data_IF_735670423196
#
_entry.id   IF_735670423196
#
_cell.length_a   1.000
_cell.length_b   1.000
_cell.length_c   1.000
_cell.angle_alpha   90.00
_cell.angle_beta   90.00
_cell.angle_gamma   90.00
#
_symmetry.space_group_name_H-M   'P 1'
#
loop_
_entity.id
_entity.type
_entity.pdbx_description
1 polymer ?
#
# COMPACT_ATOMS: atom_id res chain seq x y z
N UNK A 1 -23.24 -6.82 -10.38
CA UNK A 1 -23.52 -5.46 -10.04
C UNK A 1 -22.47 -5.06 -8.40
N UNK A 2 -21.36 -4.89 -8.27
CA UNK A 2 -20.75 -4.63 -7.20
C UNK A 2 -21.55 -3.21 -6.08
N UNK A 3 -21.91 -3.79 -5.13
CA UNK A 3 -22.87 -3.51 -4.26
C UNK A 3 -22.05 -2.75 -2.83
N UNK A 4 -21.56 -1.70 -3.60
CA UNK A 4 -20.12 -0.93 -2.46
C UNK A 4 -21.20 0.27 -1.78
N UNK A 5 -20.74 0.46 -0.78
CA UNK A 5 -20.99 1.45 0.09
C UNK A 5 -20.63 2.88 -0.64
N UNK A 6 -21.39 4.24 -0.47
CA UNK A 6 -20.97 5.34 -1.51
C UNK A 6 -19.68 6.07 -1.13
N UNK A 7 -19.31 5.63 -0.28
CA UNK A 7 -17.97 6.05 -0.04
C UNK A 7 -16.54 4.95 -0.46
N UNK A 8 -16.96 4.14 -1.18
CA UNK A 8 -16.11 3.26 -1.50
C UNK A 8 -16.17 3.40 -3.07
N UNK A 9 -17.39 3.57 -3.62
CA UNK A 9 -17.46 4.05 -5.11
C UNK A 9 -16.44 4.73 -6.57
N UNK A 10 -16.12 5.62 -5.32
CA UNK A 10 -15.13 6.28 -6.50
C UNK A 10 -13.52 5.27 -6.60
N UNK A 11 -13.45 4.80 -5.61
CA UNK A 11 -11.92 3.48 -5.69
C UNK A 11 -12.30 2.79 -7.12
N UNK A 12 -13.18 2.01 -7.46
CA UNK A 12 -14.04 1.66 -8.11
C UNK A 12 -13.56 2.07 -9.57
N UNK A 13 -13.70 2.67 -9.67
CA UNK A 13 -12.73 3.64 -11.17
C UNK A 13 -11.28 3.31 -10.84
N UNK A 14 -10.36 3.00 -10.35
CA UNK A 14 -8.71 2.43 -10.06
C UNK A 14 -8.75 0.63 -10.30
N UNK A 15 -10.04 0.56 -9.28
CA UNK A 15 -9.66 -1.30 -9.48
C UNK A 15 -10.35 -1.84 -11.62
N UNK A 16 -11.56 -0.82 -11.71
CA UNK A 16 -11.54 -1.04 -12.87
C UNK A 16 -10.20 -0.57 -14.26
N UNK A 17 -9.73 0.30 -13.65
CA UNK A 17 -8.53 0.49 -14.89
C UNK A 17 -7.28 -0.32 -14.85
N UNK A 18 -7.68 -1.13 -13.70
CA UNK A 18 -6.05 -2.23 -13.37
C UNK A 18 -7.10 -3.54 -13.92
N UNK A 19 -8.05 -4.56 -13.43
CA UNK A 19 -9.06 -5.17 -14.35
C UNK A 19 -10.45 -5.86 -13.29
N UNK A 20 -11.35 -6.29 -13.83
CA UNK A 20 -12.38 -6.27 -13.43
C UNK A 20 -12.37 -8.03 -12.30
N UNK A 21 -12.69 -7.86 -11.16
CA UNK A 21 -13.08 -8.98 -10.39
C UNK A 21 -13.91 -10.35 -11.07
N UNK A 22 -13.17 -10.98 -11.09
CA UNK A 22 -14.16 -12.33 -11.20
C UNK A 22 -15.65 -12.35 -10.71
N UNK A 23 -16.72 -13.42 -11.16
CA UNK A 23 -17.96 -13.01 -10.59
C UNK A 23 -17.74 -14.18 -9.07
N UNK A 24 -18.37 -13.59 -7.72
CA UNK A 24 -17.91 -14.38 -6.97
C UNK A 24 -16.85 -13.98 -5.87
N UNK A 25 -15.36 -13.61 -6.26
CA UNK A 25 -14.29 -13.12 -5.57
C UNK A 25 -14.93 -12.18 -4.62
N UNK A 26 -13.62 -12.42 -3.63
CA UNK A 26 -14.03 -11.03 -2.60
C UNK A 26 -13.83 -9.97 -3.16
N UNK A 27 -14.58 -8.85 -2.63
CA UNK A 27 -14.28 -7.19 -3.25
C UNK A 27 -13.56 -6.71 -2.64
N UNK A 28 -12.58 -6.42 -3.49
CA UNK A 28 -11.35 -5.87 -3.01
C UNK A 28 -11.06 -4.25 -2.74
N UNK A 29 -12.26 -3.84 -3.63
CA UNK A 29 -12.23 -2.42 -3.79
C UNK A 29 -12.21 -1.78 -2.50
N UNK A 30 -12.88 -1.94 -1.29
CA UNK A 30 -12.67 -1.90 0.24
C UNK A 30 -11.49 -1.83 0.90
N UNK A 31 -10.60 -2.59 0.32
CA UNK A 31 -9.26 -2.93 0.77
C UNK A 31 -8.17 -1.36 0.08
N UNK A 32 -8.74 -1.60 -1.37
CA UNK A 32 -8.18 -0.56 -2.18
C UNK A 32 -8.20 0.84 -1.50
N UNK A 33 -9.24 1.45 -1.46
CA UNK A 33 -10.05 2.29 -0.57
C UNK A 33 -9.20 2.92 0.52
N UNK A 34 -8.83 2.13 1.22
CA UNK A 34 -8.37 1.99 2.58
C UNK A 34 -6.44 2.08 2.14
N UNK A 35 -6.17 1.51 1.29
CA UNK A 35 -4.67 1.49 1.18
C UNK A 35 -4.42 2.25 0.46
N UNK A 36 -4.72 2.88 -0.43
CA UNK A 36 -4.55 4.43 -1.43
C UNK A 36 -4.56 5.34 -0.46
N UNK A 37 -5.13 5.76 0.41
CA UNK A 37 -6.20 6.39 1.18
C UNK A 37 -4.44 6.90 2.03
N UNK A 38 -4.04 5.27 2.72
CA UNK A 38 -2.82 5.53 3.42
C UNK A 38 -1.84 5.89 3.25
N UNK A 39 -1.51 5.08 2.13
CA UNK A 39 -0.12 5.36 1.31
C UNK A 39 -0.07 6.73 0.74
N UNK A 40 -1.12 7.21 0.23
CA UNK A 40 -0.85 8.40 -0.32
C UNK A 40 -1.23 9.60 1.28
N UNK A 41 -1.87 9.52 2.18
CA UNK A 41 -1.74 10.06 3.28
C UNK A 41 -0.13 10.46 3.87
N UNK A 42 0.80 9.16 3.95
CA UNK A 42 2.04 9.09 4.60
C UNK A 42 2.78 9.55 3.55
N UNK A 43 2.76 9.88 2.03
CA UNK A 43 3.90 10.29 1.35
C UNK A 43 3.70 11.59 1.31
N UNK A 44 2.50 12.26 1.38
CA UNK A 44 2.33 13.85 0.92
C UNK A 44 1.69 14.46 2.53
N UNK A 45 1.71 13.41 3.80
CA UNK A 45 2.29 13.86 5.16
C UNK A 45 2.06 15.46 5.66
N UNK A 46 1.11 16.00 5.05
CA UNK A 46 0.99 17.80 5.78
C UNK A 46 -0.39 18.23 6.11
N UNK A 47 -0.11 18.99 7.45
CA UNK A 47 -1.71 19.39 8.33
C UNK A 47 -2.46 20.33 6.84
N UNK A 48 -1.65 21.24 6.69
CA UNK A 48 -1.33 22.77 5.97
C UNK A 48 -2.35 22.01 4.12
N UNK A 49 -1.43 21.64 3.77
CA UNK A 49 -1.27 21.16 2.67
C UNK A 49 -2.62 20.25 2.30
N UNK A 50 -2.25 19.00 3.13
CA UNK A 50 -3.95 17.57 3.51
C UNK A 50 -4.86 18.33 3.44
N UNK A 51 -5.41 19.76 3.98
CA UNK A 51 -6.48 20.34 4.50
C UNK A 51 -6.99 21.40 2.84
N UNK A 52 -6.00 21.65 2.26
CA UNK A 52 -6.38 22.35 0.89
C UNK A 52 -6.60 21.03 0.09
N UNK A 53 -6.26 20.34 0.22
CA UNK A 53 -6.23 19.00 -1.34
C UNK A 53 -7.77 18.53 -0.64
N UNK A 54 -8.08 18.49 0.62
CA UNK A 54 -9.62 18.24 1.15
C UNK A 54 -10.66 19.04 0.43
N UNK A 55 -9.95 20.64 1.01
CA UNK A 55 -11.49 21.49 -0.04
C UNK A 55 -11.16 21.30 -1.42
N UNK A 56 -10.22 21.22 -2.06
CA UNK A 56 -9.95 21.21 -3.54
C UNK A 56 -10.54 19.72 -4.02
N UNK A 57 -10.76 19.11 -3.11
CA UNK A 57 -11.25 17.97 -3.81
C UNK A 57 -13.41 18.26 -3.73
N UNK A 58 -13.53 18.77 -2.33
CA UNK A 58 -15.07 19.35 -2.11
C UNK A 58 -15.29 19.96 -3.11
N UNK A 59 -14.53 20.85 -3.42
CA UNK A 59 -14.77 21.80 -4.47
C UNK A 59 -15.27 20.98 -5.92
N UNK A 60 -14.03 20.30 -6.04
CA UNK A 60 -14.13 19.91 -7.04
C UNK A 60 -15.55 18.59 -7.41
N UNK A 61 -16.16 17.89 -6.31
CA UNK A 61 -16.97 17.28 -5.89
C UNK A 61 -18.77 18.09 -6.27
N UNK A 62 -18.36 19.01 -5.73
CA UNK A 62 -19.53 19.95 -5.89
C UNK A 62 -19.77 20.54 -7.28
N UNK A 63 -18.55 20.67 -7.96
CA UNK A 63 -18.71 21.87 -9.22
C UNK A 63 -18.96 20.93 -10.45
N UNK A 64 -17.65 19.75 -10.58
CA UNK A 64 -17.68 18.91 -11.82
C UNK A 64 -18.46 17.73 -11.86
N UNK A 65 -18.81 17.08 -10.29
CA UNK A 65 -19.54 15.59 -9.91
C UNK A 65 -18.04 14.66 -10.45
N UNK A 66 -16.89 15.17 -10.23
CA UNK A 66 -15.96 14.08 -11.60
C UNK A 66 -15.39 12.68 -9.86
N UNK A 67 -14.97 11.49 -10.52
CA UNK A 67 -14.83 10.22 -9.80
C UNK A 67 -13.49 11.11 -8.77
N UNK A 68 -12.16 11.24 -9.53
CA UNK A 68 -11.39 11.59 -8.93
C UNK A 68 -11.39 12.93 -7.60
N UNK A 69 -12.67 13.58 -7.82
CA UNK A 69 -12.57 14.37 -6.29
C UNK A 69 -13.61 14.04 -5.23
N UNK A 70 -13.98 12.72 -5.72
CA UNK A 70 -14.98 12.19 -4.37
C UNK A 70 -13.09 11.03 -3.79
N UNK A 71 -12.44 10.64 -4.24
CA UNK A 71 -11.14 9.90 -4.08
C UNK A 71 -10.23 11.17 -2.97
N UNK A 72 -10.16 12.22 -3.36
CA UNK A 72 -9.17 13.29 -3.00
C UNK A 72 -9.77 13.66 -1.65
N UNK A 73 -11.02 13.55 -1.56
CA UNK A 73 -11.06 14.07 0.03
C UNK A 73 -10.69 12.93 0.86
N UNK A 74 -10.95 11.81 1.04
CA UNK A 74 -10.23 10.94 1.67
C UNK A 74 -8.93 10.69 2.02
N UNK A 75 -8.09 11.04 1.30
CA UNK A 75 -6.52 11.15 0.79
C UNK A 75 -6.15 12.59 1.75
N UNK A 76 -6.91 13.50 1.08
CA UNK A 76 -6.36 14.71 2.01
C UNK A 76 -6.79 14.59 3.27
N UNK A 77 -7.68 14.20 3.77
CA UNK A 77 -7.91 14.00 5.72
C UNK A 77 -7.02 12.96 6.56
N UNK A 78 -6.93 11.61 5.56
CA UNK A 78 -5.47 11.12 5.82
C UNK A 78 -4.09 11.31 6.22
N UNK A 79 -3.95 12.65 4.83
CA UNK A 79 -2.88 13.03 4.47
C UNK A 79 -2.92 14.27 6.16
N UNK A 80 -3.84 14.96 6.13
CA UNK A 80 -3.94 15.87 7.60
C UNK A 80 -3.47 14.96 8.98
N UNK A 81 -4.42 14.05 9.27
CA UNK A 81 -3.83 12.89 10.06
C UNK A 81 -2.03 12.51 10.19
N UNK A 82 -1.82 12.36 9.10
CA UNK A 82 -0.38 12.09 8.71
C UNK A 82 0.73 12.89 8.74
N UNK A 83 0.22 14.42 8.87
CA UNK A 83 0.66 15.72 9.01
C UNK A 83 0.98 15.57 10.52
N UNK A 84 -0.42 15.81 11.22
CA UNK A 84 0.08 15.99 13.16
C UNK A 84 0.90 14.62 13.30
N UNK A 85 1.19 13.50 12.54
CA UNK A 85 2.17 13.01 13.39
C UNK A 85 3.67 13.57 12.66
N UNK A 86 3.98 14.06 11.82
CA UNK A 86 5.51 14.26 11.38
C UNK A 86 5.38 16.28 11.94
N UNK A 87 4.42 16.39 12.43
CA UNK A 87 4.08 18.23 13.10
C UNK A 87 4.11 18.98 12.02
N UNK A 88 4.32 19.16 10.91
CA UNK A 88 3.95 19.84 9.63
C UNK A 88 2.32 20.56 9.29
N UNK A 89 2.47 22.20 9.25
CA UNK A 89 1.18 22.91 9.43
C UNK A 89 2.18 23.62 8.28
N UNK A 90 1.69 23.10 6.83
CA UNK A 90 2.26 24.47 5.65
C UNK A 90 3.96 24.32 5.49
N UNK A 91 4.56 23.43 6.42
CA UNK A 91 6.03 23.62 6.22
C UNK A 91 6.45 24.14 7.37
N UNK A 92 5.67 25.29 8.43
CA UNK A 92 5.86 25.63 9.01
C UNK A 92 5.95 24.25 10.96
N UNK A 93 7.26 23.99 11.03
CA UNK A 93 7.84 23.48 11.90
C UNK A 93 7.24 23.87 13.90
N UNK A 94 7.54 25.34 13.82
CA UNK A 94 7.00 26.09 14.67
C UNK A 94 5.59 26.42 15.24
N UNK A 95 4.86 26.51 14.28
CA UNK A 95 3.42 26.67 14.21
C UNK A 95 2.61 25.94 15.34
N UNK A 96 3.14 24.64 15.61
CA UNK A 96 2.57 23.60 16.36
C UNK A 96 2.81 23.35 17.94
N UNK A 97 4.15 24.07 17.99
CA UNK A 97 4.53 23.76 19.35
C UNK A 97 4.18 24.44 20.29
N UNK A 98 2.81 25.69 20.48
CA UNK A 98 1.65 25.64 21.50
C UNK A 98 0.52 24.42 21.71
N UNK A 99 0.23 23.74 20.71
CA UNK A 99 -0.59 22.53 20.53
C UNK A 99 0.13 21.65 21.10
N UNK A 100 1.41 21.24 21.12
CA UNK A 100 1.96 20.33 21.76
C UNK A 100 1.92 20.20 23.05
N UNK A 101 2.70 21.81 23.42
CA UNK A 101 2.53 22.30 25.11
C UNK A 101 1.27 21.66 25.79
N UNK A 102 0.09 21.51 24.63
CA UNK A 102 -1.59 21.50 25.63
C UNK A 102 -1.42 20.27 25.68
N UNK A 103 -0.88 19.71 25.38
CA UNK A 103 -1.24 17.89 25.16
C UNK A 103 -0.57 17.28 25.63
N UNK A 104 0.61 18.28 26.39
CA UNK A 104 1.74 17.20 27.71
C UNK A 104 2.64 16.61 26.79
N UNK A 105 3.06 16.43 25.16
CA UNK A 105 4.02 15.87 24.96
C UNK A 105 5.30 17.05 25.18
N UNK A 106 6.37 16.62 25.67
CA UNK A 106 7.66 17.52 26.13
C UNK A 106 9.00 17.36 25.27
N UNK A 107 8.36 16.47 23.90
CA UNK A 107 9.19 16.81 22.78
C UNK A 107 8.63 16.44 21.84
N UNK A 108 9.55 16.83 20.70
CA UNK A 108 9.00 16.52 18.95
C UNK A 108 8.79 15.37 19.00
N UNK A 109 7.94 14.53 17.89
CA UNK A 109 7.37 13.49 17.63
C UNK A 109 8.34 12.61 16.50
N UNK A 110 8.83 13.58 15.55
CA UNK A 110 9.47 13.15 14.73
C UNK A 110 9.86 14.15 14.09
N UNK A 111 11.39 14.45 13.92
CA UNK A 111 12.20 15.58 13.03
C UNK A 111 12.87 14.43 11.81
N UNK A 112 11.90 14.33 10.82
CA UNK A 112 12.08 13.88 9.40
C UNK A 112 13.60 14.51 9.05
N UNK A 113 13.90 15.18 9.25
CA UNK A 113 15.25 15.33 8.66
C UNK A 113 16.49 15.17 9.46
N UNK A 114 16.27 15.07 10.97
CA UNK A 114 17.12 14.14 11.96
C UNK A 114 17.33 12.92 11.83
N UNK A 115 15.80 12.48 11.70
CA UNK A 115 16.22 10.56 11.83
C UNK A 115 15.11 10.06 10.35
N UNK A 116 16.35 10.67 9.53
CA UNK A 116 15.71 9.94 8.31
C UNK A 116 15.85 8.16 8.17
N UNK A 117 16.33 7.72 8.97
CA UNK A 117 16.49 6.39 9.53
C UNK A 117 15.14 5.57 10.05
N UNK A 118 14.88 6.73 10.68
CA UNK A 118 13.27 6.23 11.46
C UNK A 118 12.17 6.27 10.28
N UNK A 119 11.54 7.30 9.73
CA UNK A 119 10.79 7.75 8.53
C UNK A 119 11.20 6.42 7.49
N UNK A 120 12.07 6.41 7.03
CA UNK A 120 12.61 5.23 6.17
C UNK A 120 11.93 3.61 6.77
N UNK A 121 12.62 3.75 8.42
CA UNK A 121 12.05 2.27 9.04
C UNK A 121 10.50 1.98 9.10
N UNK A 122 9.91 3.12 9.24
CA UNK A 122 8.24 3.52 9.93
C UNK A 122 7.97 3.08 8.15
N UNK A 123 8.30 3.65 7.25
CA UNK A 123 7.30 3.39 5.66
C UNK A 123 7.43 2.22 5.60
N UNK A 124 9.01 1.26 5.79
CA UNK A 124 8.86 -0.06 5.10
C UNK A 124 8.04 -0.96 6.54
N UNK A 125 8.28 -0.64 7.85
CA UNK A 125 7.41 -0.84 8.86
C UNK A 125 6.10 -1.28 8.53
N UNK A 126 5.23 -0.23 7.44
CA UNK A 126 3.86 0.11 7.33
C UNK A 126 3.84 -0.67 5.93
N UNK A 127 4.84 -0.64 4.81
CA UNK A 127 4.79 -1.35 3.46
C UNK A 127 4.65 -2.89 4.28
N UNK A 128 5.11 -3.46 5.19
CA UNK A 128 5.19 -4.85 5.70
C UNK A 128 3.85 -5.42 5.82
N UNK A 129 3.17 -4.65 6.51
CA UNK A 129 1.64 -4.45 7.36
C UNK A 129 0.96 -4.85 6.23
N UNK A 130 1.26 -3.69 5.34
CA UNK A 130 0.14 -3.74 4.15
C UNK A 130 -0.03 -4.88 3.55
N UNK A 131 1.59 -5.33 3.15
CA UNK A 131 1.70 -6.98 2.63
C UNK A 131 1.12 -8.04 3.14
N UNK A 132 1.14 -7.82 4.54
CA UNK A 132 0.72 -8.90 5.31
C UNK A 132 -0.62 -9.20 5.01
N UNK A 133 -1.34 -7.60 5.08
CA UNK A 133 -2.79 -7.44 5.44
C UNK A 133 -3.27 -8.04 3.93
N UNK A 134 -2.54 -7.70 3.26
CA UNK A 134 -2.88 -8.33 1.43
C UNK A 134 -2.95 -9.51 1.14
N UNK A 135 -1.90 -10.48 1.77
CA UNK A 135 -1.88 -11.78 2.12
C UNK A 135 -2.96 -12.17 2.54
N UNK A 136 -3.36 -11.52 3.96
CA UNK A 136 -4.04 -12.53 4.51
C UNK A 136 -5.60 -12.25 3.72
N UNK A 137 -6.07 -11.20 3.34
CA UNK A 137 -6.77 -10.85 2.49
C UNK A 137 -7.25 -11.72 0.89
N UNK A 138 -5.98 -12.47 0.64
CA UNK A 138 -5.93 -13.46 -0.22
C UNK A 138 -6.28 -14.72 -0.04
N UNK A 139 -5.22 -15.37 1.63
CA UNK A 139 -6.33 -16.39 2.00
C UNK A 139 -7.36 -16.33 2.42
N UNK A 140 -8.00 -15.67 2.64
CA UNK A 140 -9.79 -15.74 2.99
C UNK A 140 -10.44 -15.39 1.92
N UNK A 141 -9.78 -15.30 0.95
CA UNK A 141 -10.64 -15.24 -0.66
C UNK A 141 -10.57 -16.61 -1.20
N UNK A 142 -9.43 -17.17 -0.84
CA UNK A 142 -8.88 -18.68 -1.07
C UNK A 142 -9.47 -19.68 -0.06
N UNK A 143 -9.92 -19.71 1.30
CA UNK A 143 -11.24 -20.16 1.87
C UNK A 143 -12.35 -20.08 1.76
N UNK A 144 -12.27 -18.86 1.26
CA UNK A 144 -13.98 -18.86 0.60
C UNK A 144 -14.53 -19.07 -0.57
N UNK A 145 -13.60 -19.67 -1.55
CA UNK A 145 -13.43 -19.97 -2.53
C UNK A 145 -13.12 -21.97 -2.29
N UNK A 146 -13.40 -22.28 -1.03
CA UNK A 146 -13.47 -23.87 -0.74
C UNK A 146 -12.17 -24.13 -1.46
N UNK A 147 -10.69 -23.84 -1.39
CA UNK A 147 -9.93 -24.48 -2.15
C UNK A 147 -8.68 -23.96 -0.99
N UNK A 148 -8.31 -25.37 -0.06
CA UNK A 148 -7.84 -25.73 1.11
C UNK A 148 -6.85 -25.73 0.79
N UNK A 149 -6.41 -26.27 0.35
CA UNK A 149 -5.00 -26.44 -0.18
C UNK A 149 -3.95 -25.47 -0.96
N UNK A 150 -4.57 -24.56 -2.04
CA UNK A 150 -4.20 -23.20 -2.43
C UNK A 150 -3.87 -22.15 -1.06
N UNK A 151 -4.94 -22.05 -0.04
CA UNK A 151 -5.16 -21.27 1.31
C UNK A 151 -4.01 -21.49 1.83
N UNK A 152 -3.45 -22.88 2.30
CA UNK A 152 -2.56 -23.46 3.06
C UNK A 152 -1.13 -23.27 2.31
N UNK A 153 -1.08 -23.64 1.32
CA UNK A 153 0.26 -24.09 0.51
C UNK A 153 0.83 -22.93 -0.26
N UNK A 154 0.06 -22.29 -1.01
CA UNK A 154 0.46 -21.27 -2.15
C UNK A 154 1.20 -19.81 -1.31
N UNK A 155 2.12 -19.14 -2.08
CA UNK A 155 3.13 -18.52 -1.81
C UNK A 155 2.55 -17.17 -1.38
N UNK A 156 1.22 -16.88 -1.58
CA UNK A 156 0.34 -15.57 -1.00
C UNK A 156 -0.61 -16.60 0.14
N UNK A 157 -0.13 -17.71 0.29
CA UNK A 157 -0.99 -18.27 1.33
C UNK A 157 -0.14 -18.33 2.84
N UNK A 158 -0.72 -19.08 3.91
CA UNK A 158 -0.21 -19.46 4.96
C UNK A 158 0.99 -19.61 5.41
N UNK A 159 1.52 -20.54 4.62
CA UNK A 159 2.86 -20.94 4.10
C UNK A 159 3.58 -19.76 3.97
N UNK A 160 3.47 -19.07 3.05
CA UNK A 160 4.30 -17.74 2.13
C UNK A 160 4.12 -16.01 3.08
N UNK A 161 3.08 -16.36 4.18
CA UNK A 161 2.85 -15.20 5.23
C UNK A 161 3.74 -15.64 6.30
N UNK A 162 4.24 -17.01 6.63
CA UNK A 162 5.21 -17.63 7.57
C UNK A 162 6.45 -16.68 6.99
N UNK A 163 6.56 -17.52 5.77
CA UNK A 163 7.80 -17.48 5.37
C UNK A 163 8.36 -15.78 5.18
N UNK A 164 7.25 -14.56 4.80
CA UNK A 164 7.62 -13.38 4.60
C UNK A 164 7.58 -12.36 5.99
N UNK A 165 7.04 -13.10 7.28
CA UNK A 165 7.34 -12.39 7.97
C UNK A 165 9.00 -12.67 9.00
N UNK A 166 9.04 -13.63 8.43
CA UNK A 166 10.28 -14.92 9.50
C UNK A 166 11.16 -14.42 8.76
N UNK A 167 11.23 -13.58 7.16
CA UNK A 167 12.35 -13.31 6.85
C UNK A 167 12.67 -11.94 6.99
N UNK A 168 11.10 -11.21 7.03
CA UNK A 168 11.21 -9.66 7.83
C UNK A 168 12.05 -9.46 8.83
N UNK A 169 11.36 -10.00 9.79
CA UNK A 169 12.23 -10.46 11.56
C UNK A 169 13.70 -10.67 11.16
N UNK A 170 14.04 -11.44 10.59
CA UNK A 170 15.38 -11.69 10.30
C UNK A 170 16.47 -10.43 10.23
N UNK A 171 15.70 -9.35 9.16
CA UNK A 171 16.36 -8.13 8.60
C UNK A 171 16.28 -7.19 9.31
N UNK A 172 14.96 -6.92 10.41
CA UNK A 172 15.02 -6.33 11.82
C UNK A 172 16.32 -6.98 12.70
N UNK A 173 16.32 -7.97 13.34
CA UNK A 173 17.34 -8.26 13.86
C UNK A 173 18.86 -8.10 13.22
N UNK A 174 19.56 -7.96 11.83
CA UNK A 174 20.26 -7.62 11.22
C UNK A 174 20.40 -5.85 11.70
N UNK A 175 19.31 -5.47 11.83
CA UNK A 175 19.28 -4.00 11.90
C UNK A 175 19.79 -3.94 13.60
N UNK A 176 19.66 -4.41 14.24
CA UNK A 176 19.75 -4.36 15.71
C UNK A 176 18.34 -3.99 16.14
N UNK A 177 17.10 -4.52 15.47
CA UNK A 177 15.81 -3.67 16.16
C UNK A 177 15.09 -4.53 17.22
N UNK A 178 14.41 -4.57 18.32
CA UNK A 178 13.72 -5.30 18.87
C UNK A 178 13.19 -6.84 17.92
N UNK A 179 13.78 -7.86 18.48
CA UNK A 179 13.51 -9.26 18.24
C UNK A 179 12.04 -9.90 18.74
N UNK A 180 11.26 -10.15 18.25
CA UNK A 180 10.05 -10.55 17.97
C UNK A 180 9.96 -12.12 18.28
N UNK A 181 10.78 -12.83 17.41
CA UNK A 181 11.61 -14.03 17.37
C UNK A 181 13.22 -14.44 17.35
N UNK A 182 13.58 -14.66 18.46
CA UNK A 182 14.84 -15.31 18.59
C UNK A 182 15.71 -15.92 17.32
N UNK A 183 16.43 -15.60 16.63
CA UNK A 183 17.14 -15.83 15.10
C UNK A 183 17.41 -17.24 15.31
N UNK A 184 17.30 -18.09 15.82
CA UNK A 184 18.34 -19.57 16.11
C UNK A 184 16.52 -20.01 15.89
N UNK A 185 15.33 -19.53 15.99
CA UNK A 185 13.89 -20.21 15.94
C UNK A 185 13.92 -19.67 14.36
N UNK A 186 14.00 -19.06 13.42
CA UNK A 186 14.07 -18.22 12.61
C UNK A 186 14.47 -18.97 11.27
N UNK A 187 15.58 -19.93 11.57
CA UNK A 187 16.16 -20.40 10.50
C UNK A 187 15.44 -22.37 10.38
N UNK A 188 15.25 -22.63 11.26
CA UNK A 188 14.43 -23.97 11.15
C UNK A 188 13.09 -23.75 10.29
N UNK A 189 12.28 -22.50 10.83
CA UNK A 189 11.09 -22.13 10.36
C UNK A 189 11.23 -21.72 8.68
N UNK A 190 12.19 -21.07 8.85
CA UNK A 190 12.50 -20.66 6.70
C UNK A 190 12.95 -21.88 6.06
N UNK A 191 13.81 -22.88 6.93
CA UNK A 191 14.17 -24.26 6.28
C UNK A 191 12.40 -25.13 5.94
N UNK A 192 11.73 -25.55 6.99
CA UNK A 192 10.76 -26.10 7.20
C UNK A 192 9.54 -25.22 6.20
N UNK A 193 9.49 -23.72 5.64
CA UNK A 193 8.41 -23.71 5.07
C UNK A 193 9.07 -23.41 3.50
N UNK A 194 10.42 -23.20 3.39
CA UNK A 194 10.88 -23.40 2.05
C UNK A 194 10.41 -24.74 1.54
N UNK A 195 11.01 -25.79 2.21
CA UNK A 195 10.93 -27.29 1.74
C UNK A 195 9.20 -27.23 1.33
N UNK A 196 7.97 -26.96 2.50
CA UNK A 196 6.52 -26.83 1.89
C UNK A 196 6.56 -25.92 0.90
N UNK A 197 6.38 -24.52 0.33
CA UNK A 197 6.75 -24.41 -0.45
C UNK A 197 7.11 -25.16 -1.79
N UNK A 198 8.44 -25.68 -1.99
CA UNK A 198 9.19 -26.63 -2.90
C UNK A 198 7.53 -27.37 -2.86
N UNK A 199 7.41 -28.15 -2.52
CA UNK A 199 6.04 -29.42 -2.61
C UNK A 199 5.23 -28.59 -3.07
N UNK A 200 4.76 -28.07 -3.09
CA UNK A 200 3.35 -27.01 -3.01
C UNK A 200 2.16 -27.27 -4.13
N UNK A 201 3.23 -28.02 -5.21
CA UNK A 201 2.15 -28.59 -6.54
C UNK A 201 1.87 -29.79 -6.25
N UNK A 202 2.66 -30.61 -5.57
CA UNK A 202 2.25 -31.86 -4.89
C UNK A 202 0.89 -31.43 -3.81
N UNK A 203 1.39 -30.80 -2.72
CA UNK A 203 0.34 -30.81 -1.63
C UNK A 203 -1.10 -30.03 -2.24
N UNK A 204 -0.99 -29.07 -3.09
CA UNK A 204 -2.27 -28.21 -3.37
C UNK A 204 -3.16 -29.36 -4.20
N UNK A 205 -2.28 -30.29 -5.34
CA UNK A 205 -2.89 -31.12 -5.99
C UNK A 205 -4.04 -32.51 -5.16
N UNK A 206 -3.15 -32.93 -3.93
CA UNK A 206 -3.58 -34.29 -2.78
C UNK A 206 -4.06 -33.36 -1.87
N UNK A 207 -4.57 -31.83 -1.67
CA UNK A 207 -5.76 -31.82 -0.57
C UNK A 207 -6.99 -31.05 -1.20
N UNK A 208 -6.74 -30.11 -3.08
CA UNK A 208 -7.91 -29.85 -3.73
C UNK A 208 -8.44 -30.82 -4.65
N UNK A 209 -8.01 -32.10 -4.49
CA UNK A 209 -8.45 -32.84 -5.23
C UNK A 209 -8.75 -32.64 -7.11
N UNK A 210 -7.72 -32.15 -7.36
CA UNK A 210 -7.68 -31.51 -8.77
C UNK A 210 -6.86 -32.43 -9.59
N UNK A 211 -7.02 -33.57 -9.92
CA UNK A 211 -5.81 -34.41 -10.68
C UNK A 211 -4.78 -33.95 -11.87
N UNK A 212 -4.91 -32.65 -12.10
CA UNK A 212 -4.84 -31.99 -13.10
C UNK A 212 -3.38 -30.85 -13.65
N UNK A 213 -2.24 -31.45 -12.62
CA UNK A 213 -1.23 -30.80 -12.52
C UNK A 213 -0.05 -31.43 -11.82
N UNK A 214 -0.46 -32.94 -12.60
CA UNK A 214 0.92 -33.88 -12.64
C UNK A 214 2.12 -33.58 -13.53
N UNK A 215 3.28 -32.82 -13.50
CA UNK A 215 4.27 -33.34 -14.60
C UNK A 215 5.00 -34.42 -14.83
N UNK A 216 4.74 -34.52 -16.00
CA UNK A 216 4.89 -35.71 -16.95
C UNK A 216 6.70 -36.04 -16.61
N UNK A 217 7.14 -35.37 -16.38
CA UNK A 217 9.11 -35.29 -15.66
C UNK A 217 9.16 -35.04 -14.83
N UNK A 218 10.09 -35.84 -13.86
CA UNK A 218 10.63 -35.52 -12.88
C UNK A 218 11.67 -34.11 -12.49
N UNK A 219 12.33 -34.14 -13.94
CA UNK A 219 13.22 -32.86 -14.31
C UNK A 219 12.94 -31.96 -14.46
N UNK A 220 11.70 -32.00 -14.75
CA UNK A 220 10.83 -30.46 -15.50
C UNK A 220 10.03 -30.12 -14.05
N UNK A 221 9.86 -30.79 -13.17
CA UNK A 221 8.81 -30.54 -11.55
C UNK A 221 10.25 -30.15 -10.95
N UNK A 222 11.59 -30.41 -11.25
CA UNK A 222 12.90 -30.00 -10.35
C UNK A 222 12.72 -28.66 -10.14
N UNK A 223 13.49 -28.60 -11.89
CA UNK A 223 14.00 -27.10 -12.37
C UNK A 223 12.50 -26.50 -12.27
N UNK A 224 11.76 -26.48 -12.36
CA UNK A 224 10.37 -25.23 -12.22
C UNK A 224 10.44 -25.04 -10.62
N UNK A 225 10.27 -26.25 -9.11
CA UNK A 225 9.96 -25.68 -8.44
C UNK A 225 11.27 -24.82 -7.89
N UNK A 226 12.65 -25.22 -8.03
CA UNK A 226 13.18 -23.97 -8.15
C UNK A 226 13.52 -22.76 -8.71
N UNK A 227 13.16 -22.23 -10.02
CA UNK A 227 12.87 -21.44 -10.65
C UNK A 227 11.83 -20.61 -9.42
N UNK A 228 10.21 -21.38 -9.30
CA UNK A 228 9.45 -20.89 -8.95
C UNK A 228 9.69 -19.86 -7.35
N UNK A 229 10.71 -20.79 -6.70
CA UNK A 229 11.40 -20.77 -5.20
C UNK A 229 12.02 -19.71 -5.54
N UNK A 230 13.16 -19.48 -6.31
CA UNK A 230 13.78 -17.98 -6.86
C UNK A 230 12.73 -16.91 -6.56
N UNK A 231 12.06 -17.07 -8.11
CA UNK A 231 10.62 -15.95 -8.27
C UNK A 231 10.54 -15.57 -6.72
N UNK A 232 10.09 -16.56 -5.78
CA UNK A 232 9.21 -16.18 -4.26
C UNK A 232 10.28 -15.46 -3.43
N UNK A 233 11.14 -15.89 -3.43
CA UNK A 233 12.24 -14.88 -2.84
C UNK A 233 12.90 -13.53 -3.41
N UNK A 234 12.86 -13.42 -4.99
CA UNK A 234 13.11 -12.17 -5.04
C UNK A 234 11.80 -11.11 -5.23
N UNK A 235 10.29 -11.80 -5.17
CA UNK A 235 9.20 -10.83 -5.28
C UNK A 235 9.21 -10.51 -3.53
N UNK A 236 9.56 -11.65 -2.64
CA UNK A 236 9.48 -11.15 -1.13
C UNK A 236 10.42 -9.65 -1.03
N UNK A 237 11.63 -9.36 -1.19
CA UNK A 237 12.87 -8.88 -1.68
C UNK A 237 12.45 -7.42 -2.11
N UNK A 238 11.57 -7.38 -3.75
CA UNK A 238 11.21 -6.53 -4.20
C UNK A 238 10.30 -5.74 -3.73
N UNK A 239 9.99 -6.21 -2.88
CA UNK A 239 8.21 -5.53 -2.62
C UNK A 239 9.13 -4.78 -1.09
N UNK A 240 9.56 -5.50 -0.28
CA UNK A 240 10.29 -4.81 1.45
C UNK A 240 10.77 -3.40 0.43
N UNK A 241 11.71 -3.51 -0.35
CA UNK A 241 12.67 -2.82 -1.25
C UNK A 241 11.50 -1.42 -1.85
N UNK A 242 10.46 -1.60 -2.58
CA UNK A 242 9.74 -0.98 -3.14
C UNK A 242 9.16 -0.04 -2.24
N UNK A 243 8.83 -0.42 -1.22
CA UNK A 243 8.60 0.44 -0.12
C UNK A 243 9.20 1.66 0.44
N UNK A 244 10.71 1.60 -0.15
CA UNK A 244 11.09 2.92 0.52
C UNK A 244 11.26 3.41 -0.26
N UNK A 245 10.42 3.63 -1.19
CA UNK A 245 9.78 4.66 -1.93
C UNK A 245 8.71 5.92 -1.11
N UNK A 246 8.16 5.13 -0.48
CA UNK A 246 7.00 5.56 0.73
C UNK A 246 8.19 7.00 1.25
N UNK A 247 8.68 6.08 1.93
CA UNK A 247 9.74 7.07 3.02
C UNK A 247 10.99 8.09 2.30
N UNK A 248 11.23 8.10 0.61
CA UNK A 248 11.82 8.60 -0.19
C UNK A 248 10.94 9.69 -0.48
N UNK A 249 9.65 9.88 -0.87
CA UNK A 249 8.62 10.56 -0.99
C UNK A 249 8.13 11.36 0.29
N UNK A 250 8.06 10.55 1.27
CA UNK A 250 8.05 12.04 2.69
C UNK A 250 9.43 12.68 2.51
N UNK A 251 10.95 12.74 2.42
CA UNK A 251 12.21 13.06 2.26
C UNK A 251 12.07 13.90 0.98
N UNK A 252 11.63 13.67 0.05
CA UNK A 252 11.33 15.03 -0.68
C UNK A 252 10.26 16.21 -0.27
N UNK A 253 8.96 15.65 0.49
CA UNK A 253 8.16 17.06 0.67
C UNK A 253 8.75 17.58 1.30
N UNK A 254 9.47 16.83 2.83
CA UNK A 254 10.09 17.60 3.58
C UNK A 254 11.55 18.90 3.15
N UNK A 255 11.99 18.49 2.30
CA UNK A 255 13.30 18.50 1.24
C UNK A 255 12.68 19.92 0.71
N UNK A 256 11.42 19.64 -0.32
CA UNK A 256 10.84 20.77 -1.06
C UNK A 256 10.54 21.94 -0.36
N UNK A 257 9.94 21.72 0.62
CA UNK A 257 9.38 22.52 1.67
C UNK A 257 10.34 23.55 2.24
N UNK A 258 11.76 22.79 2.86
CA UNK A 258 12.81 23.72 3.13
C UNK A 258 13.67 24.47 1.80
N UNK A 259 13.18 24.02 0.73
CA UNK A 259 13.85 24.87 -0.30
C UNK A 259 12.89 26.42 -0.12
N UNK A 260 11.85 25.89 -0.42
CA UNK A 260 10.60 27.19 -0.51
C UNK A 260 10.63 27.92 0.86
N UNK A 261 11.43 27.85 2.13
CA UNK A 261 11.41 28.59 2.88
C UNK A 261 13.14 29.40 2.58
N UNK A 262 13.88 28.67 2.02
CA UNK A 262 15.00 28.73 1.74
C UNK A 262 14.93 30.73 0.76
N UNK A 263 14.11 29.86 -0.02
CA UNK A 263 13.94 31.31 -1.18
C UNK A 263 12.93 32.52 -0.55
N UNK A 264 11.94 32.50 0.11
CA UNK A 264 11.67 33.20 0.89
C UNK A 264 11.98 34.27 1.98
N UNK A 265 13.65 33.28 1.83
CA UNK A 265 14.20 34.54 2.93
C UNK A 265 13.84 34.72 4.09
N UNK A 266 14.92 35.76 4.82
CA UNK A 266 14.35 36.54 6.55
C UNK A 266 13.37 37.28 6.46
N UNK A 267 12.41 37.68 5.14
CA UNK A 267 11.39 38.85 5.06
C UNK A 267 10.47 38.03 5.43
N UNK A 268 10.33 36.99 5.07
CA UNK A 268 9.11 35.83 4.64
C UNK A 268 8.02 36.45 4.02
N UNK A 269 8.67 36.62 2.71
CA UNK A 269 8.04 37.09 1.58
C UNK A 269 6.84 36.27 1.14
N UNK A 270 5.49 36.40 2.19
CA UNK A 270 4.35 35.82 1.22
C UNK A 270 3.89 34.80 0.57
N UNK A 271 4.29 36.08 -0.78
CA UNK A 271 3.94 35.77 -2.16
C UNK A 271 4.89 34.64 -2.62
N UNK A 272 5.98 34.35 -1.89
CA UNK A 272 6.93 33.03 -2.27
C UNK A 272 6.70 32.21 -1.78
N UNK A 273 6.23 32.05 -0.46
CA UNK A 273 5.49 31.18 0.66
C UNK A 273 3.99 30.62 -0.26
N UNK A 274 3.24 31.44 -0.78
CA UNK A 274 2.09 31.04 -1.30
C UNK A 274 2.13 30.37 -2.20
N UNK A 275 3.18 30.82 -3.30
CA UNK A 275 3.59 30.24 -4.70
C UNK A 275 3.80 29.00 -4.32
N UNK A 276 5.44 28.82 -3.55
CA UNK A 276 6.06 27.96 -3.39
C UNK A 276 4.92 26.92 -2.91
N UNK A 277 4.12 26.78 -1.86
CA UNK A 277 3.02 25.95 -1.53
C UNK A 277 1.77 25.81 -2.55
N UNK A 278 1.87 26.33 -3.20
CA UNK A 278 1.07 25.88 -4.53
C UNK A 278 1.48 25.15 -5.65
N UNK A 279 3.06 25.43 -5.56
CA UNK A 279 3.70 24.46 -6.31
C UNK A 279 4.00 23.21 -6.06
N UNK A 280 4.55 22.93 -4.75
CA UNK A 280 4.64 22.10 -3.46
C UNK A 280 3.37 20.77 -4.29
N UNK A 281 2.19 21.19 -3.39
CA UNK A 281 0.80 20.91 -3.71
C UNK A 281 0.45 20.37 -4.98
N UNK A 282 0.48 21.16 -6.01
CA UNK A 282 0.38 20.63 -7.45
C UNK A 282 1.15 19.69 -7.80
N UNK A 283 2.69 19.78 -7.74
CA UNK A 283 3.61 18.86 -8.08
C UNK A 283 3.12 17.60 -7.46
N UNK A 284 3.51 17.65 -5.93
CA UNK A 284 3.62 16.58 -5.03
C UNK A 284 2.23 15.83 -5.13
N UNK A 285 1.30 16.69 -4.70
CA UNK A 285 0.07 15.47 -4.85
C UNK A 285 -0.21 14.78 -6.06
N UNK A 286 0.25 15.02 -7.39
CA UNK A 286 0.22 14.18 -8.70
C UNK A 286 1.67 13.46 -8.59
N UNK A 287 2.63 13.58 -8.18
CA UNK A 287 3.65 12.61 -7.87
C UNK A 287 3.37 11.41 -6.80
N UNK A 288 2.76 12.29 -5.80
CA UNK A 288 2.81 10.72 -4.71
C UNK A 288 1.20 9.67 -5.04
N UNK A 289 -0.05 10.96 -6.08
CA UNK A 289 -0.97 9.91 -6.73
C UNK A 289 -0.32 9.01 -7.37
N UNK A 290 0.61 9.07 -8.24
CA UNK A 290 0.80 8.16 -9.24
C UNK A 290 1.49 7.36 -8.45
N UNK A 291 2.29 7.34 -7.76
CA UNK A 291 3.25 6.41 -7.12
C UNK A 291 2.63 5.57 -6.49
N UNK A 292 1.09 6.55 -5.30
CA UNK A 292 0.54 5.56 -4.72
C UNK A 292 -0.24 4.21 -5.63
N UNK A 293 -1.05 4.69 -6.36
CA UNK A 293 -1.04 3.90 -7.83
C UNK A 293 -0.31 3.03 -8.05
N UNK A 294 0.65 2.61 -8.27
CA UNK A 294 2.06 2.41 -9.00
C UNK A 294 1.97 1.16 -7.62
N UNK A 295 1.83 1.58 -5.90
CA UNK A 295 2.38 0.55 -5.06
C UNK A 295 0.97 -0.50 -4.72
N UNK A 296 -0.15 0.14 -5.64
CA UNK A 296 -1.40 -0.43 -5.23
C UNK A 296 -1.49 -1.89 -6.64
N UNK A 297 -1.03 -1.01 -7.71
CA UNK A 297 -1.08 -2.19 -8.64
C UNK A 297 -0.34 -3.09 -8.18
N UNK A 298 0.53 -2.82 -8.47
CA UNK A 298 2.40 -3.77 -8.54
C UNK A 298 2.29 -4.35 -7.44
N UNK A 299 2.11 -4.21 -6.06
CA UNK A 299 2.48 -4.88 -4.89
C UNK A 299 1.39 -5.34 -3.74
N UNK A 300 0.45 -4.64 -4.02
CA UNK A 300 -1.15 -4.87 -3.49
C UNK A 300 -2.22 -6.10 -5.06
N UNK A 301 -2.61 -5.33 -5.92
CA UNK A 301 -3.30 -6.12 -7.10
C UNK A 301 -3.22 -7.42 -7.02
N UNK A 302 -1.43 -7.69 -7.70
CA UNK A 302 -0.87 -8.88 -8.05
C UNK A 302 -0.99 -9.99 -7.18
N UNK A 303 -0.87 -9.56 -6.26
CA UNK A 303 -1.12 -10.78 -4.91
C UNK A 303 -2.59 -11.23 -4.17
N UNK A 304 -3.41 -9.97 -4.62
CA UNK A 304 -5.50 -10.47 -4.62
C UNK A 304 -5.96 -10.98 -5.32
N UNK A 305 -5.35 -10.59 -6.43
CA UNK A 305 -6.56 -10.69 -7.75
C UNK A 305 -5.08 -11.28 -9.04
N UNK A 306 -6.62 -12.26 -9.61
CA UNK A 306 -6.36 -12.87 -10.66
C UNK A 306 -7.25 -12.00 -11.95
N UNK A 307 -6.69 -11.22 -12.79
CA UNK A 307 -7.57 -10.50 -13.71
C UNK A 307 -8.20 -11.16 -14.52
N UNK A 308 -8.97 -12.16 -14.24
CA UNK A 308 -9.67 -12.34 -15.25
C UNK A 308 -11.35 -12.61 -15.45
N UNK A 309 -11.62 -11.40 -14.67
CA UNK A 309 -13.02 -11.11 -14.77
C UNK A 309 -13.57 -10.60 -16.40
N UNK A 310 -14.97 -10.55 -16.77
CA UNK A 310 -15.40 -10.40 -17.73
C UNK A 310 -16.10 -9.23 -17.11
N UNK A 311 -16.48 -8.24 -18.03
CA UNK A 311 -17.68 -6.79 -17.04
C UNK A 311 -19.04 -7.24 -17.37
N UNK A 312 -19.87 -6.95 -16.57
CA UNK A 312 -21.60 -7.44 -16.24
C UNK A 312 -22.11 -6.41 -17.36
N UNK A 313 -22.36 -6.58 -18.79
CA UNK A 313 -22.92 -5.70 -19.61
C UNK A 313 -24.16 -6.24 -19.55
N UNK A 314 -25.62 -5.44 -18.83
CA UNK A 314 -26.69 -5.62 -18.70
C UNK A 314 -26.99 -5.17 -20.13
N UNK A 315 -28.04 -6.03 -20.68
CA UNK A 315 -28.74 -5.96 -21.81
C UNK A 315 -29.54 -4.44 -21.35
N UNK A 316 -29.53 -3.06 -21.74
CA UNK A 316 -30.22 -2.22 -21.45
C UNK A 316 -31.08 -2.68 -23.35
N UNK A 317 -32.50 -2.82 -23.25
CA UNK A 317 -33.36 -2.70 -23.95
C UNK A 317 -33.28 -1.03 -24.41
N UNK A 318 -32.74 -0.58 -25.37
CA UNK A 318 -33.09 0.58 -26.02
C UNK A 318 -34.84 0.77 -26.65
N UNK A 319 -35.34 1.08 -25.60
CA UNK A 319 -36.83 1.46 -26.09
C UNK A 319 -36.60 2.35 -27.10
N UNK A 320 -36.22 2.25 -28.46
CA UNK A 320 -36.24 3.39 -29.49
C UNK A 320 -37.56 4.23 -29.50
N UNK A 321 -38.14 4.97 -28.76
CA UNK A 321 -38.78 5.61 -28.91
C UNK A 321 -39.21 6.39 -30.21
N UNK A 322 -40.01 5.89 -31.06
CA UNK A 322 -40.68 6.49 -32.05
C UNK A 322 -41.48 7.62 -32.23
#
# INVERSE_FOLDING_TARGET
KLKNFFLFRPFEYYVEMYGLPNYGSLDITAFVAVTYTVIFGMMFGDLGQGFVLALVGFLMWKLKKTALGKILIPCGISSMCFGLVFGSCFGYEHLLDPLYHAVGLAEKPLEVMNSINTVLLLAIGIGIGLVTVSMILNVVASIKAKKFGEALFSNNGVAGILLYLVLVNLVVAFMNGPQIVPTAVCIPIIAVCAVILFFKEILIALVDREPEKMPESITDFLLQNVFEMLEYLLSYFSNTVSFLRVGAFVLVHAGMMMVVFSLAGESENIVVILLGNVLVIALEGLLTGIQALRLEFYEMFSRCFEGSGKPFRTVTARLEQK
#
